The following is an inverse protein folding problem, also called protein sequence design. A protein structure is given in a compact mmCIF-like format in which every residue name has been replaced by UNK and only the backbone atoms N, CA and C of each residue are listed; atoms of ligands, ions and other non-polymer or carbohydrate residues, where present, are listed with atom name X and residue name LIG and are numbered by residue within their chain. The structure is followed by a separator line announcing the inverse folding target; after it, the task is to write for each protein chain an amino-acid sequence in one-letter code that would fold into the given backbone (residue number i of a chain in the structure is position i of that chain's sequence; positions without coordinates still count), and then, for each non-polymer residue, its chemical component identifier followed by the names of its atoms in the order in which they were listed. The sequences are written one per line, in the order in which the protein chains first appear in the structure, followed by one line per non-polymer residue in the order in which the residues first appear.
data_IF_260997554854
#
_entry.id   IF_260997554854
#
_cell.length_a   1.000
_cell.length_b   1.000
_cell.length_c   1.000
_cell.angle_alpha   90.00
_cell.angle_beta   90.00
_cell.angle_gamma   90.00
#
_symmetry.space_group_name_H-M   'P 1'
#
loop_
_entity.id
_entity.type
_entity.pdbx_description
1 polymer ?
#
# COMPACT_ATOMS: atom_id res chain seq x y z
N UNK A 1 14.81 -13.32 0.48
CA UNK A 1 13.87 -11.98 0.24
C UNK A 1 14.91 -11.31 -0.89
N UNK A 2 14.22 -10.91 -2.03
CA UNK A 2 14.73 -10.73 -3.71
C UNK A 2 14.50 -9.49 -3.35
N UNK A 3 15.29 -8.50 -3.90
CA UNK A 3 14.71 -6.98 -4.03
C UNK A 3 14.08 -6.65 -5.56
N UNK A 4 13.21 -6.14 -5.41
CA UNK A 4 12.03 -5.61 -6.67
C UNK A 4 12.30 -4.23 -7.13
N UNK A 5 12.22 -4.33 -8.50
CA UNK A 5 12.04 -2.58 -9.01
C UNK A 5 10.29 -2.27 -8.62
N UNK A 6 9.70 -2.01 -8.79
CA UNK A 6 8.24 -1.22 -8.44
C UNK A 6 7.93 -0.19 -9.09
N UNK A 7 7.69 0.12 -10.29
CA UNK A 7 7.42 1.56 -11.22
C UNK A 7 6.50 2.30 -10.37
N UNK A 8 6.87 3.80 -10.18
CA UNK A 8 6.12 4.86 -9.18
C UNK A 8 6.59 4.37 -7.70
N UNK A 9 7.36 3.27 -7.19
CA UNK A 9 8.02 3.76 -5.85
C UNK A 9 9.23 4.49 -6.16
N UNK A 10 9.68 5.46 -5.24
CA UNK A 10 10.56 5.74 -4.69
C UNK A 10 11.71 5.46 -3.35
N UNK A 11 11.35 4.39 -3.20
CA UNK A 11 11.63 3.45 -2.13
C UNK A 11 12.17 1.67 -2.59
N UNK A 12 12.85 0.97 -2.21
CA UNK A 12 13.42 -0.36 -2.59
C UNK A 12 12.22 -0.97 -2.11
N UNK A 13 11.23 -1.75 -2.50
CA UNK A 13 10.87 -3.12 -2.58
C UNK A 13 11.13 -4.51 -2.35
N UNK A 14 10.89 -5.72 -1.35
CA UNK A 14 11.52 -6.84 -1.30
C UNK A 14 10.46 -7.99 -1.28
N UNK A 15 10.56 -8.84 -2.21
CA UNK A 15 9.32 -9.95 -2.29
C UNK A 15 9.82 -11.08 -1.43
N UNK A 16 9.58 -11.95 -0.66
CA UNK A 16 9.62 -13.21 -0.54
C UNK A 16 8.17 -14.14 -0.60
N UNK A 17 8.69 -15.44 -0.47
CA UNK A 17 7.58 -16.39 -1.29
C UNK A 17 7.81 -17.24 -0.05
N UNK A 18 6.86 -17.48 1.04
CA UNK A 18 7.13 -18.60 1.97
C UNK A 18 5.70 -19.59 1.92
N UNK A 19 5.86 -20.84 1.75
CA UNK A 19 4.57 -21.80 1.19
C UNK A 19 3.51 -21.50 0.57
N UNK A 20 4.08 -20.73 -0.21
CA UNK A 20 3.22 -20.07 -1.97
C UNK A 20 2.85 -18.88 -1.61
N UNK A 21 3.20 -18.60 -0.46
CA UNK A 21 2.06 -16.70 -0.47
C UNK A 21 3.71 -16.37 -0.50
N UNK A 22 2.75 -15.29 -1.53
CA UNK A 22 3.53 -14.00 -2.00
C UNK A 22 3.81 -12.92 -0.89
N UNK A 23 4.73 -12.68 -0.24
CA UNK A 23 4.75 -11.48 0.71
C UNK A 23 5.78 -10.48 0.18
N UNK A 24 5.19 -8.86 -0.24
CA UNK A 24 6.20 -7.85 -0.43
C UNK A 24 6.12 -7.26 0.69
N UNK A 25 7.25 -6.28 0.68
CA UNK A 25 7.68 -5.47 1.81
C UNK A 25 8.59 -4.40 1.91
N UNK A 26 8.09 -3.03 2.14
CA UNK A 26 8.70 -2.00 1.74
C UNK A 26 9.03 -0.89 2.80
N UNK A 27 9.72 0.00 3.37
CA UNK A 27 9.62 0.75 4.48
C UNK A 27 9.54 2.03 4.03
N UNK A 28 8.81 2.69 4.26
CA UNK A 28 9.00 4.53 4.63
C UNK A 28 8.82 5.37 5.69
N UNK A 29 9.53 4.62 6.54
CA UNK A 29 9.79 5.15 7.89
C UNK A 29 10.32 6.11 8.05
N UNK A 30 10.85 6.65 7.12
CA UNK A 30 11.94 7.63 6.79
C UNK A 30 11.63 9.24 6.12
N UNK A 31 10.55 8.61 5.56
CA UNK A 31 9.48 9.53 4.39
C UNK A 31 8.14 10.09 4.61
N UNK A 32 8.09 11.47 3.78
CA UNK A 32 7.20 12.16 4.54
C UNK A 32 6.08 12.12 3.24
N UNK A 33 5.01 12.46 4.01
CA UNK A 33 3.74 12.55 3.03
C UNK A 33 3.68 13.50 1.96
N UNK A 34 4.05 13.05 0.33
CA UNK A 34 2.91 12.03 0.27
C UNK A 34 3.52 10.78 0.13
N UNK A 35 4.84 10.98 0.21
CA UNK A 35 5.38 9.37 -0.73
C UNK A 35 4.95 8.05 -0.38
N UNK A 36 4.58 7.63 1.06
CA UNK A 36 4.45 6.70 1.95
C UNK A 36 3.06 6.28 0.82
N UNK A 37 2.30 6.99 0.68
CA UNK A 37 1.10 6.85 -0.14
C UNK A 37 1.29 6.33 -1.25
N UNK A 38 2.01 6.80 -2.27
CA UNK A 38 2.47 6.77 -3.23
C UNK A 38 3.00 5.31 -3.70
N UNK A 39 4.00 5.03 -2.37
CA UNK A 39 4.35 3.63 -3.05
C UNK A 39 3.69 2.18 -2.16
N UNK A 40 2.76 2.66 -1.30
CA UNK A 40 1.80 1.85 -0.86
C UNK A 40 0.57 1.58 -2.20
N UNK A 41 0.29 2.62 -2.85
CA UNK A 41 -0.67 2.09 -3.80
C UNK A 41 0.34 1.19 -5.24
N UNK A 42 1.29 2.02 -5.17
CA UNK A 42 2.52 1.06 -6.09
C UNK A 42 2.54 0.08 -5.45
N UNK A 43 2.97 -0.93 -4.88
CA UNK A 43 2.73 -2.03 -3.98
C UNK A 43 1.80 -2.62 -3.63
N UNK A 44 0.41 -2.06 -3.70
CA UNK A 44 -0.85 -2.28 -3.78
C UNK A 44 -1.21 -2.88 -5.06
N UNK A 45 -0.70 -2.98 -6.19
CA UNK A 45 -1.12 -3.08 -7.74
C UNK A 45 0.11 -4.52 -7.83
N UNK A 46 0.84 -5.06 -7.29
CA UNK A 46 1.21 -6.11 -6.91
C UNK A 46 0.51 -7.31 -6.57
N UNK A 47 -0.19 -6.82 -5.97
CA UNK A 47 -0.97 -8.14 -5.05
C UNK A 47 -2.48 -8.82 -5.87
N UNK A 48 -1.78 -10.34 -5.50
CA UNK A 48 -2.76 -11.30 -5.76
C UNK A 48 -3.20 -11.70 -4.90
N UNK A 49 -4.50 -12.78 -5.14
CA UNK A 49 -5.00 -13.12 -3.95
C UNK A 49 -4.59 -14.29 -2.93
N UNK A 50 -3.15 -14.51 -3.10
CA UNK A 50 -2.12 -15.22 -2.61
C UNK A 50 -0.93 -14.63 -1.92
N UNK A 51 -0.97 -13.49 -2.06
CA UNK A 51 -0.37 -12.10 -1.46
C UNK A 51 -0.56 -11.31 -0.39
N UNK A 52 0.48 -10.86 -0.15
CA UNK A 52 0.04 -9.65 0.91
C UNK A 52 1.70 -8.81 0.54
N UNK A 53 1.20 -7.32 1.54
CA UNK A 53 2.02 -6.15 1.18
C UNK A 53 2.32 -5.84 2.75
N UNK A 54 3.35 -5.63 2.81
CA UNK A 54 3.90 -5.39 4.59
C UNK A 54 4.85 -3.98 4.15
N UNK A 55 4.01 -3.03 4.92
CA UNK A 55 4.54 -1.76 4.86
C UNK A 55 4.95 -1.17 6.71
N UNK A 56 6.27 -0.77 6.47
CA UNK A 56 6.25 0.06 7.83
C UNK A 56 6.80 1.53 7.34
N UNK A 57 6.02 2.35 8.50
CA UNK A 57 5.87 3.69 8.16
C UNK A 57 6.03 4.24 9.73
N UNK A 58 6.61 5.71 9.37
CA UNK A 58 6.63 6.46 10.94
C UNK A 58 5.33 6.87 11.40
N UNK A 59 4.49 6.76 10.60
CA UNK A 59 2.63 7.00 11.35
C UNK A 59 1.82 5.89 10.12
N UNK A 60 0.71 5.49 10.64
CA UNK A 60 -0.38 5.21 10.45
C UNK A 60 -1.02 5.78 9.04
N UNK A 61 -1.03 5.35 7.66
CA UNK A 61 -1.33 6.28 6.54
C UNK A 61 -2.56 6.30 6.46
N UNK A 62 -3.48 6.73 7.69
CA UNK A 62 -4.51 6.88 7.54
C UNK A 62 -5.76 7.08 6.49
N UNK A 63 -5.37 7.92 5.85
CA UNK A 63 -5.81 8.78 4.67
C UNK A 63 -5.88 8.07 3.20
N UNK A 64 -4.87 6.46 3.28
CA UNK A 64 -4.74 5.87 1.87
C UNK A 64 -6.33 4.68 2.40
N UNK A 65 -6.59 4.07 3.68
CA UNK A 65 -7.51 3.43 3.86
C UNK A 65 -8.71 3.30 3.32
N UNK A 66 -9.78 4.64 2.99
CA UNK A 66 -10.90 4.72 2.52
C UNK A 66 -10.46 4.44 1.27
N UNK A 67 -9.68 4.80 0.62
CA UNK A 67 -9.37 4.61 -0.58
C UNK A 67 -9.09 3.06 -1.41
N UNK A 68 -8.83 2.26 -0.59
CA UNK A 68 -8.04 1.27 -1.12
C UNK A 68 -9.06 -0.31 0.08
N UNK A 69 -10.09 0.27 1.14
CA UNK A 69 -11.11 -0.73 2.24
C UNK A 69 -11.85 -1.55 1.07
N UNK A 70 -12.40 -1.09 0.12
CA UNK A 70 -13.25 -1.63 -1.01
C UNK A 70 -12.73 -3.24 -1.57
N UNK A 71 -11.51 -3.18 -1.53
CA UNK A 71 -11.03 -4.15 -2.51
C UNK A 71 -9.82 -4.54 -1.93
N UNK A 72 -9.25 -4.02 -0.59
CA UNK A 72 -8.10 -4.37 0.32
C UNK A 72 -8.50 -4.80 1.82
N UNK A 73 -8.11 -5.87 2.36
CA UNK A 73 -8.16 -6.13 3.50
C UNK A 73 -6.58 -4.87 4.49
N UNK A 74 -6.93 -4.85 5.37
CA UNK A 74 -5.71 -3.91 6.40
C UNK A 74 -5.32 -4.03 7.23
N UNK A 75 -4.37 -4.64 8.18
CA UNK A 75 -4.02 -4.41 9.51
C UNK A 75 -3.33 -3.71 9.75
N UNK A 76 -3.11 -2.77 10.72
CA UNK A 76 -2.01 -1.27 11.36
C UNK A 76 -2.07 -2.29 12.64
N UNK A 77 -0.53 -2.31 12.80
CA UNK A 77 0.12 -2.68 14.06
C UNK A 77 0.78 -1.82 14.46
N UNK A 78 1.18 -1.08 15.70
CA UNK A 78 2.10 -0.04 16.32
C UNK A 78 3.00 -1.08 17.26
N UNK A 79 4.11 -0.46 16.82
CA UNK A 79 5.19 -1.45 17.16
C UNK A 79 5.92 -0.65 17.93
N UNK A 80 7.10 -1.37 19.14
CA UNK A 80 7.13 -0.26 20.44
C UNK A 80 8.37 0.88 19.85
N UNK A 81 8.89 1.11 18.89
CA UNK A 81 9.60 2.44 18.19
C UNK A 81 8.66 3.41 18.31
N UNK A 82 7.73 3.10 18.03
CA UNK A 82 6.72 4.47 17.85
C UNK A 82 6.41 4.51 16.08
N UNK A 83 7.07 3.28 15.08
CA UNK A 83 6.72 3.32 13.92
C UNK A 83 5.16 2.28 13.80
N UNK A 84 4.59 2.64 12.57
CA UNK A 84 3.56 1.66 12.41
C UNK A 84 3.53 0.76 10.95
N UNK A 85 3.53 -0.50 11.60
CA UNK A 85 3.68 -1.65 10.41
C UNK A 85 2.20 -1.73 10.01
N UNK A 86 1.76 -1.80 8.73
CA UNK A 86 0.46 -2.33 8.03
C UNK A 86 0.61 -3.62 6.69
N UNK A 87 -0.09 -3.76 7.28
CA UNK A 87 -0.29 -5.30 6.55
C UNK A 87 -1.45 -5.31 5.72
N UNK A 88 -1.58 -4.81 3.99
CA UNK A 88 -2.51 -5.28 3.13
C UNK A 88 -2.80 -6.33 2.44
N UNK A 89 -3.79 -7.20 2.53
CA UNK A 89 -3.94 -8.20 1.68
C UNK A 89 -4.96 -7.95 0.82
N UNK A 90 -5.45 -8.51 -0.75
CA UNK A 90 -6.07 -8.67 -1.69
C UNK A 90 -7.89 -9.33 -0.69
N UNK A 91 -8.91 -8.46 -1.20
CA UNK A 91 -9.93 -9.48 -0.53
C UNK A 91 -10.48 -10.52 -1.78
N UNK A 92 -10.80 -11.81 -1.06
CA UNK A 92 -11.00 -13.05 -2.27
C UNK A 92 -12.31 -12.66 -3.11
N UNK A 93 -12.87 -11.78 -3.24
CA UNK A 93 -13.87 -11.24 -3.98
C UNK A 93 -13.91 -10.11 -4.51
N UNK A 94 -12.91 -9.60 -4.73
CA UNK A 94 -12.65 -8.32 -5.48
C UNK A 94 -13.13 -8.64 -7.20
N UNK A 95 -13.75 -8.78 -7.68
CA UNK A 95 -14.04 -8.66 -9.34
C UNK A 95 -14.44 -7.70 -9.82
N UNK A 96 -14.08 -6.42 -9.17
CA UNK A 96 -13.77 -5.24 -9.27
C UNK A 96 -12.58 -4.44 -10.10
N UNK A 97 -12.04 -4.30 -11.05
CA UNK A 97 -10.96 -3.71 -11.54
C UNK A 97 -10.48 -2.19 -10.82
N UNK A 98 -9.52 -2.37 -9.91
CA UNK A 98 -9.68 -1.09 -8.97
C UNK A 98 -9.08 0.28 -10.24
N UNK A 99 -9.91 0.85 -10.00
CA UNK A 99 -9.92 2.41 -11.54
C UNK A 99 -8.46 3.21 -10.38
N UNK A 100 -7.44 2.52 -10.38
CA UNK A 100 -6.44 3.50 -10.06
C UNK A 100 -6.31 5.03 -10.47
N UNK A 101 -7.03 5.19 -11.51
CA UNK A 101 -6.46 6.30 -12.38
C UNK A 101 -7.73 7.58 -11.79
N UNK A 102 -8.05 7.33 -10.57
CA UNK A 102 -8.51 8.61 -9.61
C UNK A 102 -7.69 9.28 -8.89
N UNK A 103 -6.46 9.36 -9.38
CA UNK A 103 -5.34 10.41 -8.57
C UNK A 103 -5.60 11.76 -8.90
N UNK A 104 -7.12 12.59 -9.15
CA UNK A 104 -7.44 13.54 -9.40
C UNK A 104 -7.96 14.25 -7.88
N UNK A 105 -7.25 15.00 -7.54
CA UNK A 105 -7.07 16.09 -6.56
C UNK A 105 -7.37 17.22 -6.80
N UNK A 106 -8.49 17.37 -7.36
CA UNK A 106 -9.29 18.38 -8.30
C UNK A 106 -10.11 19.58 -7.53
N UNK A 107 -9.48 20.67 -7.03
CA UNK A 107 -10.31 21.43 -5.81
C UNK A 107 -11.79 22.14 -6.67
N UNK A 108 -12.39 22.43 -5.87
CA UNK A 108 -13.16 23.79 -5.79
C UNK A 108 -14.46 23.54 -7.57
N UNK A 109 -15.91 23.07 -7.11
CA UNK A 109 -16.68 23.44 -8.01
C UNK A 109 -16.74 25.14 -7.73
N UNK A 110 -16.68 25.79 -8.83
CA UNK A 110 -17.12 26.89 -8.52
C UNK A 110 -18.19 27.34 -10.42
N UNK A 111 -19.80 26.81 -10.62
CA UNK A 111 -20.05 27.09 -12.14
C UNK A 111 -20.47 28.53 -11.74
N UNK A 112 -19.56 28.53 -13.28
CA UNK A 112 -20.55 29.92 -13.71
C UNK A 112 -21.78 30.24 -14.44
#
# INVERSE_FOLDING_TARGET
MEKIEVQGASVDFFKSIEDGLTTYHFDTSKCGPPEPMVNAMAGLQLLDENSQLIMINHKSPAGLFPKIEEEFTFFVEELENGLAKVVFRKKANSNEETDFTQTSCGGTGCNH
#
